data_IF_768629289166
#
_entry.id   IF_768629289166
#
_cell.length_a   1.000
_cell.length_b   1.000
_cell.length_c   1.000
_cell.angle_alpha   90.00
_cell.angle_beta   90.00
_cell.angle_gamma   90.00
#
_symmetry.space_group_name_H-M   'P 1'
#
loop_
_entity.id
_entity.type
_entity.pdbx_description
1 polymer ?
#
# COMPACT_ATOMS: atom_id res chain seq x y z
N UNK A 1 8.21 3.09 2.60
CA UNK A 1 8.15 4.06 2.81
C UNK A 1 8.47 4.95 3.64
N UNK A 2 9.45 6.05 3.72
CA UNK A 2 10.05 6.00 4.95
C UNK A 2 8.48 6.87 6.01
N UNK A 3 8.29 6.51 6.96
CA UNK A 3 6.84 7.40 8.32
C UNK A 3 7.97 7.87 9.05
N UNK A 4 7.47 9.44 9.33
CA UNK A 4 8.28 10.67 9.99
C UNK A 4 8.38 9.16 11.13
N UNK A 5 9.76 9.76 12.04
CA UNK A 5 10.22 9.52 13.29
C UNK A 5 10.20 7.76 13.49
N UNK A 6 10.07 7.06 12.73
CA UNK A 6 10.57 5.80 12.50
C UNK A 6 11.46 5.03 12.35
N UNK A 7 12.33 4.52 13.04
CA UNK A 7 13.88 3.99 13.35
C UNK A 7 14.12 2.37 12.36
N UNK A 8 14.93 1.90 11.95
CA UNK A 8 15.42 0.30 11.67
C UNK A 8 16.08 -0.38 12.39
N UNK A 9 16.24 -1.02 12.96
CA UNK A 9 16.65 -2.15 12.96
C UNK A 9 16.78 -3.55 12.65
N UNK A 10 17.65 -4.12 11.83
CA UNK A 10 17.60 -5.80 11.38
C UNK A 10 16.77 -5.52 10.23
N UNK A 11 16.33 -4.67 9.40
CA UNK A 11 15.47 -4.56 8.45
C UNK A 11 13.57 -4.30 8.97
N UNK A 12 13.76 -4.07 10.62
CA UNK A 12 12.30 -4.45 11.09
C UNK A 12 12.15 -2.96 11.38
N UNK A 13 11.11 -2.13 10.84
CA UNK A 13 10.74 -0.73 11.34
C UNK A 13 10.69 -1.06 12.63
N UNK A 14 11.22 -0.55 13.48
CA UNK A 14 10.46 0.07 15.00
C UNK A 14 9.61 1.13 15.03
N UNK A 15 8.45 0.96 15.23
CA UNK A 15 7.41 1.85 15.43
C UNK A 15 8.01 2.97 16.85
N UNK A 16 7.79 3.89 16.86
CA UNK A 16 8.11 5.09 17.60
C UNK A 16 7.09 4.49 19.09
N UNK A 17 7.79 3.96 19.96
CA UNK A 17 6.62 3.33 21.55
C UNK A 17 5.96 4.70 21.64
N UNK A 18 6.40 5.72 21.97
CA UNK A 18 5.49 7.39 22.15
C UNK A 18 4.23 7.24 21.75
N UNK A 19 4.12 7.28 20.08
CA UNK A 19 3.18 7.11 19.66
C UNK A 19 1.45 6.00 20.57
N UNK A 20 0.47 6.74 20.84
CA UNK A 20 -0.60 6.44 21.21
C UNK A 20 -1.27 5.73 19.65
N UNK A 21 -2.13 4.71 19.93
CA UNK A 21 -2.56 3.86 18.78
C UNK A 21 -4.26 3.84 19.49
N UNK A 22 -4.91 4.09 18.15
CA UNK A 22 -6.06 4.81 17.54
C UNK A 22 -6.54 3.85 16.97
N UNK A 23 -7.75 2.98 17.18
CA UNK A 23 -8.93 2.63 16.29
C UNK A 23 -9.90 3.25 16.24
N UNK A 24 -10.76 3.70 14.68
CA UNK A 24 -11.91 4.92 14.54
C UNK A 24 -12.55 4.47 13.59
N UNK A 25 -13.53 4.79 13.54
CA UNK A 25 -14.61 5.07 12.15
C UNK A 25 -14.59 6.01 11.71
N UNK A 26 -14.08 6.70 10.31
CA UNK A 26 -14.62 8.20 9.68
C UNK A 26 -16.01 8.03 9.42
N UNK A 27 -16.95 9.12 10.48
CA UNK A 27 -18.59 9.62 10.42
C UNK A 27 -18.73 10.73 9.66
N UNK A 28 -17.09 12.04 9.20
CA UNK A 28 -17.90 12.73 8.60
C UNK A 28 -16.24 13.43 8.31
N UNK A 29 -16.35 14.45 7.02
CA UNK A 29 -15.14 15.22 6.96
C UNK A 29 -15.67 16.76 7.67
N UNK A 30 -14.52 16.94 8.13
CA UNK A 30 -14.85 18.54 8.16
C UNK A 30 -13.89 19.81 6.91
N UNK A 31 -14.81 20.56 6.73
CA UNK A 31 -14.16 21.28 5.82
C UNK A 31 -13.07 22.20 5.79
N UNK A 32 -12.94 22.35 7.28
CA UNK A 32 -11.29 23.32 7.44
C UNK A 32 -10.24 22.55 7.47
N UNK A 33 -9.49 22.69 6.67
CA UNK A 33 -7.63 22.14 6.95
C UNK A 33 -7.16 23.07 7.77
N UNK A 34 -6.50 22.58 8.75
CA UNK A 34 -5.72 23.09 9.80
C UNK A 34 -3.69 23.30 9.92
N UNK A 35 -3.56 24.52 9.44
CA UNK A 35 -1.99 24.46 9.44
C UNK A 35 -1.40 24.41 11.14
N UNK A 36 -0.76 23.63 11.00
CA UNK A 36 -0.13 23.37 12.26
C UNK A 36 1.30 24.46 12.56
N UNK A 37 1.06 25.51 13.46
CA UNK A 37 2.37 26.72 12.97
C UNK A 37 3.73 26.34 13.46
N UNK A 38 3.80 24.90 13.98
CA UNK A 38 5.36 24.36 14.55
C UNK A 38 5.87 24.03 13.16
N UNK A 39 5.34 23.00 12.65
CA UNK A 39 5.76 22.70 11.07
C UNK A 39 5.40 22.79 10.05
N UNK A 40 4.64 24.06 9.74
CA UNK A 40 3.72 24.60 9.15
C UNK A 40 3.37 23.92 7.89
N UNK A 41 2.40 22.61 8.72
CA UNK A 41 2.41 21.42 7.60
C UNK A 41 0.01 21.44 7.71
N UNK A 42 -0.10 21.24 6.87
CA UNK A 42 -1.41 21.22 6.44
C UNK A 42 -1.76 20.34 6.64
N UNK A 43 -2.99 19.82 7.65
CA UNK A 43 -3.69 18.54 8.09
C UNK A 43 -5.60 18.35 7.58
N UNK A 44 -5.78 17.80 7.31
CA UNK A 44 -7.44 17.18 6.67
C UNK A 44 -8.27 16.94 8.29
N UNK A 45 -8.79 17.42 8.57
CA UNK A 45 -9.77 16.94 9.77
C UNK A 45 -11.04 16.14 9.51
N UNK A 46 -11.27 14.79 10.16
CA UNK A 46 -12.50 13.92 10.17
C UNK A 46 -12.87 14.21 11.36
N UNK A 47 -14.02 13.90 11.80
CA UNK A 47 -15.08 13.55 12.89
C UNK A 47 -14.91 11.84 12.74
N UNK A 48 -15.47 11.05 14.04
CA UNK A 48 -14.90 9.71 14.41
C UNK A 48 -15.94 9.45 14.68
N UNK A 49 -16.32 7.78 14.89
CA UNK A 49 -17.20 7.77 16.05
C UNK A 49 -16.95 7.20 17.36
N UNK A 50 -15.81 8.11 17.53
CA UNK A 50 -15.29 8.09 19.68
C UNK A 50 -15.53 9.55 19.60
N UNK A 51 -16.78 10.37 18.83
CA UNK A 51 -15.97 11.59 19.20
C UNK A 51 -14.92 12.58 19.31
N UNK A 52 -13.88 12.23 18.88
CA UNK A 52 -12.93 12.97 18.66
C UNK A 52 -12.58 13.00 17.35
N UNK A 53 -11.91 14.32 17.07
CA UNK A 53 -11.60 14.59 15.76
C UNK A 53 -9.90 14.30 15.26
N UNK A 54 -9.83 13.70 14.19
CA UNK A 54 -8.32 13.29 13.96
C UNK A 54 -8.16 14.36 12.96
N UNK A 55 -6.71 14.85 12.80
CA UNK A 55 -5.90 15.41 11.96
C UNK A 55 -4.63 14.42 11.00
N UNK A 56 -4.82 14.72 10.11
CA UNK A 56 -4.13 13.55 8.78
C UNK A 56 -3.25 14.56 7.96
N UNK A 57 -1.65 14.54 7.78
CA UNK A 57 -1.65 14.98 6.50
C UNK A 57 -1.73 14.58 5.18
N UNK A 58 -2.38 15.60 4.20
CA UNK A 58 -2.23 14.70 2.61
C UNK A 58 -1.52 13.49 2.54
N UNK A 59 -0.37 14.26 2.64
CA UNK A 59 0.67 13.21 2.22
C UNK A 59 0.88 11.42 2.87
N UNK A 60 0.59 11.65 3.95
CA UNK A 60 0.14 10.31 5.31
C UNK A 60 -1.30 9.59 4.15
N UNK A 61 -2.27 10.00 3.89
CA UNK A 61 -3.29 10.17 3.53
C UNK A 61 -3.15 8.96 1.98
N UNK A 62 -2.20 9.88 1.11
CA UNK A 62 -1.57 9.55 0.00
C UNK A 62 -1.46 7.92 0.09
N UNK A 63 -0.01 8.45 0.91
CA UNK A 63 1.07 6.95 1.48
C UNK A 63 -0.24 5.48 1.18
N UNK A 64 -0.85 5.96 2.59
CA UNK A 64 -2.11 4.76 2.34
C UNK A 64 -2.78 4.10 1.06
N UNK A 65 -3.63 5.33 0.86
CA UNK A 65 -4.34 5.10 0.01
C UNK A 65 -3.67 4.55 -1.71
N UNK A 66 -2.57 5.05 -1.96
CA UNK A 66 -2.36 5.04 -3.63
C UNK A 66 -1.10 4.57 -3.30
N UNK A 67 0.48 4.88 -2.95
CA UNK A 67 2.08 4.81 -2.83
C UNK A 67 2.20 3.23 -2.26
N UNK A 68 1.54 2.62 -3.00
CA UNK A 68 2.08 1.02 -2.49
C UNK A 68 3.28 0.22 -3.15
N UNK A 69 3.73 0.78 -3.72
CA UNK A 69 4.79 0.70 -5.02
C UNK A 69 5.19 1.85 -5.58
N UNK A 70 6.47 1.95 -6.23
CA UNK A 70 6.85 2.98 -7.04
C UNK A 70 6.46 3.47 -8.82
N UNK A 71 5.48 2.14 -9.16
CA UNK A 71 4.94 2.29 -9.99
C UNK A 71 3.67 3.32 -10.22
N UNK A 72 2.97 2.82 -9.01
CA UNK A 72 1.47 3.78 -8.37
C UNK A 72 1.98 5.36 -8.03
N UNK A 73 3.17 5.12 -7.48
CA UNK A 73 3.63 6.75 -7.33
C UNK A 73 4.35 7.88 -8.57
N UNK A 74 4.97 6.59 -9.83
CA UNK A 74 4.64 7.62 -11.02
C UNK A 74 3.70 7.83 -11.58
N UNK A 75 3.00 7.11 -11.86
CA UNK A 75 1.59 7.09 -12.50
C UNK A 75 0.50 8.24 -11.32
N UNK A 76 0.90 8.15 -9.92
CA UNK A 76 0.23 9.43 -9.72
C UNK A 76 0.46 10.78 -10.07
N UNK A 77 1.43 10.93 -10.45
CA UNK A 77 2.57 12.31 -11.25
C UNK A 77 2.50 11.81 -12.60
N UNK A 78 1.45 11.20 -13.16
CA UNK A 78 1.32 11.30 -15.28
C UNK A 78 -0.09 11.89 -15.59
N UNK A 79 0.19 12.36 -16.00
CA UNK A 79 -0.97 12.85 -16.76
C UNK A 79 -1.73 11.57 -17.20
N UNK A 80 -1.61 10.48 -17.26
CA UNK A 80 -2.73 9.16 -17.87
C UNK A 80 -3.16 8.09 -16.79
N UNK A 81 -2.40 8.88 -15.23
CA UNK A 81 -2.84 8.33 -13.56
C UNK A 81 -2.65 6.43 -13.90
N UNK A 82 -3.71 6.08 -13.42
CA UNK A 82 -3.58 4.77 -12.80
C UNK A 82 -3.65 4.06 -14.70
N UNK A 83 -4.28 4.35 -15.50
CA UNK A 83 -4.64 4.07 -16.77
C UNK A 83 -3.24 4.01 -17.97
N UNK A 84 -1.84 4.89 -17.42
CA UNK A 84 -0.56 4.43 -17.94
C UNK A 84 -0.02 3.06 -17.33
N UNK A 85 -0.66 2.53 -16.51
CA UNK A 85 -0.18 1.48 -15.82
C UNK A 85 -1.02 0.17 -16.75
N UNK A 86 -2.32 0.23 -17.29
CA UNK A 86 -3.60 -0.71 -17.13
C UNK A 86 -4.75 -0.64 -17.48
N UNK A 87 -5.56 -1.24 -17.72
CA UNK A 87 -6.69 -0.55 -18.81
C UNK A 87 -7.67 -1.95 -18.34
N UNK A 88 -9.39 -1.09 -17.26
CA UNK A 88 -10.03 -1.86 -17.12
C UNK A 88 -11.02 -2.41 -18.53
N UNK A 89 -11.02 -3.74 -18.95
CA UNK A 89 -12.24 -4.04 -19.74
C UNK A 89 -13.55 -4.24 -18.97
N UNK A 90 -14.55 -2.93 -19.55
CA UNK A 90 -15.82 -3.08 -19.02
C UNK A 90 -16.83 -4.05 -19.21
N UNK A 91 -16.59 -5.11 -20.28
CA UNK A 91 -17.53 -5.89 -20.53
C UNK A 91 -18.09 -7.12 -19.71
N UNK A 92 -18.87 -7.23 -19.11
CA UNK A 92 -19.68 -7.78 -18.05
C UNK A 92 -19.24 -8.97 -18.12
N UNK A 93 -19.67 -9.58 -19.89
CA UNK A 93 -19.21 -11.18 -19.78
C UNK A 93 -17.62 -11.39 -19.71
N UNK A 94 -16.95 -10.75 -19.45
CA UNK A 94 -14.96 -11.43 -19.44
C UNK A 94 -14.37 -9.76 -19.19
N UNK A 95 -14.69 -9.68 -17.15
CA UNK A 95 -14.16 -8.29 -16.75
C UNK A 95 -12.58 -8.76 -16.51
N UNK A 96 -11.99 -7.66 -16.90
CA UNK A 96 -10.74 -8.21 -17.09
C UNK A 96 -9.42 -6.75 -17.01
N UNK A 97 -8.76 -7.20 -15.89
CA UNK A 97 -7.85 -6.14 -16.31
C UNK A 97 -6.42 -6.31 -17.22
N UNK A 98 -5.88 -5.39 -18.22
CA UNK A 98 -4.92 -5.59 -19.22
C UNK A 98 -4.20 -5.01 -19.10
N UNK A 99 -2.91 -5.75 -19.13
CA UNK A 99 -1.67 -4.74 -19.21
C UNK A 99 -1.31 -4.33 -20.34
N UNK A 100 -0.55 -3.50 -20.72
CA UNK A 100 0.23 -3.13 -22.46
C UNK A 100 1.22 -4.09 -22.83
N UNK A 101 1.73 -4.76 -23.77
CA UNK A 101 2.41 -5.57 -23.96
C UNK A 101 4.08 -4.77 -23.43
N UNK A 102 4.46 -3.60 -23.90
CA UNK A 102 5.50 -2.71 -22.64
C UNK A 102 5.46 -2.86 -21.82
N UNK A 103 4.58 -2.94 -21.05
CA UNK A 103 4.27 -2.83 -19.50
C UNK A 103 5.45 -2.84 -18.66
N UNK A 104 5.99 -1.97 -17.85
CA UNK A 104 7.36 -2.32 -17.09
C UNK A 104 7.12 -2.96 -15.33
N UNK A 105 5.45 -2.44 -15.55
CA UNK A 105 4.83 -3.35 -13.99
C UNK A 105 5.25 -4.42 -13.64
N UNK A 106 6.10 -4.57 -12.39
CA UNK A 106 6.22 -6.23 -12.34
C UNK A 106 5.28 -7.05 -12.07
N UNK A 107 4.91 -8.24 -12.31
CA UNK A 107 4.35 -9.75 -11.98
C UNK A 107 4.16 -9.85 -10.29
N UNK A 108 5.18 -9.05 -9.95
CA UNK A 108 4.97 -9.28 -8.53
C UNK A 108 4.54 -8.61 -7.65
N UNK A 109 4.25 -7.39 -8.20
CA UNK A 109 2.85 -6.58 -7.72
C UNK A 109 1.65 -6.68 -7.96
N UNK A 110 1.23 -7.79 -8.88
CA UNK A 110 0.23 -8.54 -8.81
C UNK A 110 -0.14 -9.52 -8.37
N UNK A 111 0.88 -10.17 -7.37
CA UNK A 111 0.48 -11.53 -7.21
C UNK A 111 -0.53 -11.66 -5.84
N UNK A 112 -0.38 -10.65 -4.86
CA UNK A 112 -0.82 -10.84 -3.85
C UNK A 112 -2.33 -10.88 -3.87
N UNK A 113 -3.60 -11.12 -3.12
CA UNK A 113 -4.92 -11.11 -3.31
C UNK A 113 -4.72 -8.93 -2.94
N UNK A 114 -4.54 -8.94 -2.28
CA UNK A 114 -3.96 -7.23 -1.59
C UNK A 114 -4.19 -6.46 -2.95
N UNK A 115 -2.62 -6.74 -3.62
CA UNK A 115 -2.48 -6.02 -4.45
C UNK A 115 -3.01 -5.69 -5.95
N UNK A 116 -3.95 -6.69 -6.06
CA UNK A 116 -4.47 -7.30 -7.39
C UNK A 116 -6.42 -6.15 -7.46
N UNK A 117 -6.69 -6.58 -5.66
CA UNK A 117 -8.01 -5.99 -5.12
C UNK A 117 -7.30 -4.42 -4.98
N UNK A 118 -6.20 -3.88 -4.88
CA UNK A 118 -5.97 -2.71 -4.89
C UNK A 118 -5.65 -1.79 -6.31
N UNK A 119 -5.40 -2.79 -6.80
CA UNK A 119 -4.61 -2.01 -8.40
C UNK A 119 -6.43 -2.19 -9.04
N UNK A 120 -7.23 -3.38 -8.53
CA UNK A 120 -8.68 -3.40 -9.16
C UNK A 120 -9.35 -1.74 -8.81
N UNK A 121 -9.60 -1.44 -7.75
CA UNK A 121 -10.41 -0.84 -6.77
C UNK A 121 -10.04 0.34 -7.83
N UNK A 122 -8.40 0.91 -7.69
CA UNK A 122 -8.49 2.42 -8.48
C UNK A 122 -8.54 2.05 -10.00
N UNK A 123 -8.70 0.89 -10.33
CA UNK A 123 -9.09 1.28 -12.01
C UNK A 123 -11.05 0.86 -12.45
N UNK A 124 -11.55 0.38 -10.97
CA UNK A 124 -12.70 0.14 -11.31
C UNK A 124 -13.59 1.06 -10.70
N UNK A 125 -13.47 1.78 -9.51
CA UNK A 125 -13.87 2.78 -8.58
C UNK A 125 -13.82 4.32 -9.14
N UNK A 126 -14.84 4.64 -10.41
CA UNK A 126 -14.45 6.27 -10.45
C UNK A 126 -14.29 7.19 -9.42
N UNK A 127 -14.68 6.99 -7.76
CA UNK A 127 -13.78 8.21 -6.84
C UNK A 127 -12.58 7.65 -6.50
N UNK A 128 -12.00 6.58 -6.57
CA UNK A 128 -10.89 6.04 -6.36
C UNK A 128 -10.00 6.83 -7.56
N UNK A 129 -10.44 6.54 -8.87
CA UNK A 129 -9.63 6.72 -9.99
C UNK A 129 -9.50 8.65 -10.18
N UNK A 130 -10.23 9.14 -9.58
CA UNK A 130 -10.50 10.44 -9.71
C UNK A 130 -9.64 11.22 -8.62
N UNK A 131 -9.52 10.21 -7.38
CA UNK A 131 -8.82 11.02 -6.16
C UNK A 131 -7.41 10.98 -6.81
N UNK A 132 -6.87 9.59 -6.95
CA UNK A 132 -5.60 9.25 -7.60
C UNK A 132 -5.27 10.46 -8.48
N UNK A 133 -6.01 10.78 -9.29
CA UNK A 133 -5.70 11.62 -10.74
C UNK A 133 -5.35 12.95 -9.89
N UNK A 134 -6.44 13.45 -8.89
CA UNK A 134 -6.02 14.90 -8.22
C UNK A 134 -4.89 14.75 -8.04
N UNK A 135 -3.97 14.11 -7.66
CA UNK A 135 -2.24 14.01 -7.05
C UNK A 135 -1.62 14.91 -8.08
N UNK A 136 -1.83 14.80 -9.63
CA UNK A 136 -1.00 14.79 -10.96
C UNK A 136 -1.76 16.45 -10.84
N UNK A 137 -2.86 16.48 -10.88
CA UNK A 137 -3.73 18.15 -10.79
C UNK A 137 -3.34 19.05 -9.97
N UNK A 138 -2.99 18.42 -8.68
CA UNK A 138 -2.41 19.39 -7.78
C UNK A 138 -1.50 19.71 -7.40
N UNK A 139 -0.09 19.07 -8.50
CA UNK A 139 1.13 19.75 -8.66
C UNK A 139 1.21 20.54 -10.06
N UNK A 140 0.23 20.18 -11.00
CA UNK A 140 0.17 20.91 -12.10
C UNK A 140 -0.60 22.63 -12.06
N UNK A 141 -1.43 22.77 -10.72
CA UNK A 141 -2.11 24.06 -10.02
C UNK A 141 -1.13 24.51 -9.15
N UNK A 142 0.25 24.41 -8.99
CA UNK A 142 0.98 25.13 -8.40
C UNK A 142 1.11 26.40 -8.98
N UNK A 143 0.70 27.45 -8.54
CA UNK A 143 0.33 29.17 -8.69
C UNK A 143 2.26 29.24 -8.37
N UNK A 144 2.90 30.12 -8.68
CA UNK A 144 4.27 30.41 -8.61
C UNK A 144 5.39 30.88 -7.21
N UNK A 145 4.34 30.20 -5.97
CA UNK A 145 4.70 30.07 -4.73
C UNK A 145 6.30 29.51 -4.70
N UNK A 146 6.60 29.91 -3.82
CA UNK A 146 8.32 28.64 -3.83
C UNK A 146 8.18 27.91 -3.01
N UNK A 147 6.89 27.62 -1.72
CA UNK A 147 6.36 26.47 -0.76
C UNK A 147 5.47 25.78 -1.37
N UNK A 148 5.78 23.94 -2.28
CA UNK A 148 4.41 23.32 -2.56
C UNK A 148 4.12 22.29 -1.23
N UNK A 149 2.98 22.75 -0.68
CA UNK A 149 2.48 21.87 -0.02
C UNK A 149 1.62 20.48 -0.63
N UNK A 150 1.72 19.21 -0.28
CA UNK A 150 1.52 18.15 -1.36
C UNK A 150 -0.24 17.95 -0.49
N UNK A 151 -1.05 18.11 -1.86
CA UNK A 151 -2.51 18.48 -2.06
C UNK A 151 -2.79 17.10 -3.24
N UNK A 152 -4.14 16.53 -2.74
CA UNK A 152 -5.13 16.03 -3.41
C UNK A 152 -6.62 15.86 -2.97
N UNK A 153 -7.59 15.42 -3.41
CA UNK A 153 -8.65 15.09 -3.11
C UNK A 153 -9.07 13.44 -2.63
N UNK A 154 -9.17 13.09 -1.28
CA UNK A 154 -9.58 11.91 -1.21
C UNK A 154 -10.61 11.10 -1.33
N UNK A 155 -10.70 9.44 -1.86
CA UNK A 155 -12.31 9.36 -2.22
C UNK A 155 -13.48 9.80 -0.92
N UNK A 156 -14.29 9.53 -1.01
CA UNK A 156 -15.35 9.34 0.47
C UNK A 156 -14.24 8.56 1.38
N UNK A 157 -14.74 8.80 2.69
CA UNK A 157 -14.16 8.02 3.54
C UNK A 157 -14.91 7.78 4.49
N UNK A 158 -16.43 8.10 4.34
CA UNK A 158 -17.18 7.88 5.54
C UNK A 158 -17.12 6.55 5.59
N UNK A 159 -17.56 6.12 6.65
CA UNK A 159 -17.55 4.45 7.07
C UNK A 159 -16.35 3.65 6.99
N UNK A 160 -15.14 4.56 6.05
CA UNK A 160 -13.52 3.26 6.81
C UNK A 160 -12.86 3.65 8.26
N UNK A 161 -12.74 2.05 8.04
CA UNK A 161 -12.06 2.22 9.56
C UNK A 161 -10.55 2.46 9.62
N UNK A 162 -9.64 3.12 10.06
CA UNK A 162 -8.66 3.49 10.77
C UNK A 162 -7.98 2.72 11.61
N UNK A 163 -6.75 2.18 11.75
CA UNK A 163 -5.43 2.19 13.32
C UNK A 163 -4.54 2.98 12.55
N UNK A 164 -4.98 4.24 13.96
CA UNK A 164 -3.90 5.22 13.82
C UNK A 164 -2.90 4.98 14.98
N UNK A 165 -1.50 5.83 14.83
CA UNK A 165 -0.62 5.93 15.65
C UNK A 165 -0.22 7.95 15.69
N UNK A 166 -0.12 7.86 16.52
CA UNK A 166 0.07 9.52 17.16
C UNK A 166 -0.18 10.41 18.21
N UNK A 167 -0.40 11.43 18.58
CA UNK A 167 -0.35 12.02 19.60
C UNK A 167 -1.42 12.55 20.03
N UNK A 168 -2.30 12.46 21.13
CA UNK A 168 -3.70 12.92 21.25
C UNK A 168 -3.68 14.19 22.45
N UNK A 169 -4.16 15.23 21.85
CA UNK A 169 -4.60 16.44 22.63
C UNK A 169 -5.67 16.59 23.53
N UNK A 170 -5.46 16.45 24.73
CA UNK A 170 -7.11 16.94 26.04
C UNK A 170 -7.58 18.00 25.16
N UNK A 171 -6.78 19.01 25.72
CA UNK A 171 -7.56 19.76 25.18
C UNK A 171 -7.87 20.78 23.70
N UNK A 172 -7.84 19.74 22.94
CA UNK A 172 -8.50 20.89 22.15
C UNK A 172 -9.55 18.88 21.53
N UNK A 173 -9.36 18.35 22.12
CA UNK A 173 -10.15 16.41 21.82
C UNK A 173 -9.70 16.17 20.36
N UNK A 174 -8.47 16.58 20.24
CA UNK A 174 -8.10 16.69 18.37
C UNK A 174 -6.65 15.43 19.09
N UNK A 175 -6.95 14.28 17.91
CA UNK A 175 -6.30 13.32 17.83
C UNK A 175 -4.80 13.32 16.26
N UNK A 176 -3.86 13.85 16.84
CA UNK A 176 -2.92 14.15 15.53
C UNK A 176 -2.05 13.21 15.17
N UNK A 177 -2.45 12.79 13.65
CA UNK A 177 -1.80 11.27 12.73
C UNK A 177 -1.01 11.52 12.59
N UNK A 178 0.19 10.76 13.39
CA UNK A 178 1.54 10.75 12.40
C UNK A 178 1.48 9.21 11.39
N UNK A 179 0.83 8.41 11.78
CA UNK A 179 0.84 7.27 11.17
C UNK A 179 -0.80 6.83 11.00
N UNK A 180 -1.26 6.61 9.23
CA UNK A 180 -2.20 5.49 9.25
C UNK A 180 -1.10 4.12 9.23
N UNK A 181 -1.56 3.18 10.35
CA UNK A 181 -1.11 2.15 9.94
C UNK A 181 -2.20 0.71 9.43
N UNK A 182 -3.07 0.80 9.02
CA UNK A 182 -4.03 0.30 8.42
C UNK A 182 -5.07 0.59 8.14
N UNK A 183 -6.23 0.96 6.96
CA UNK A 183 -7.07 1.38 6.46
C UNK A 183 -7.91 0.20 6.03
N UNK A 184 -9.15 -0.04 6.82
CA UNK A 184 -10.18 -1.11 6.15
C UNK A 184 -11.55 -0.17 5.07
N UNK A 185 -11.78 -0.67 4.12
CA UNK A 185 -13.15 -0.08 3.35
C UNK A 185 -14.24 -1.53 3.19
N UNK A 186 -15.20 -1.30 4.07
CA UNK A 186 -15.71 -2.07 4.09
C UNK A 186 -16.83 -2.39 2.83
N UNK A 187 -16.45 -1.35 1.71
CA UNK A 187 -17.61 -1.14 0.85
C UNK A 187 -17.07 -1.27 -0.57
N UNK A 188 -15.51 -1.68 -0.97
CA UNK A 188 -14.99 -2.00 -1.85
C UNK A 188 -15.13 -3.48 -2.12
N UNK A 189 -16.23 -3.89 -3.50
CA UNK A 189 -16.31 -5.06 -3.32
C UNK A 189 -15.26 -5.21 -5.04
N UNK A 190 -14.65 -6.32 -4.89
CA UNK A 190 -13.79 -6.73 -5.95
C UNK A 190 -15.04 -7.24 -6.92
N UNK A 191 -15.03 -6.97 -8.55
CA UNK A 191 -15.91 -7.68 -9.83
C UNK A 191 -15.62 -9.34 -9.76
N UNK A 192 -16.23 -9.43 -9.20
CA UNK A 192 -16.88 -11.29 -9.48
C UNK A 192 -16.34 -11.70 -10.70
N UNK A 193 -15.47 -12.50 -11.20
CA UNK A 193 -14.59 -13.20 -11.67
C UNK A 193 -13.67 -12.18 -12.55
N UNK A 194 -13.15 -11.13 -12.02
CA UNK A 194 -12.04 -10.60 -12.50
C UNK A 194 -10.67 -11.31 -12.68
N UNK A 195 -10.21 -11.23 -14.15
CA UNK A 195 -9.27 -11.68 -14.64
C UNK A 195 -8.22 -10.64 -14.69
N UNK A 196 -6.69 -11.40 -14.86
CA UNK A 196 -5.81 -10.07 -15.09
C UNK A 196 -4.98 -10.68 -15.76
N UNK A 197 -4.59 -9.86 -17.50
CA UNK A 197 -3.99 -10.68 -17.87
C UNK A 197 -2.99 -9.52 -18.49
N UNK A 198 -1.44 -9.83 -17.74
CA UNK A 198 0.22 -9.56 -17.82
C UNK A 198 0.31 -10.23 -18.73
N UNK A 199 1.06 -9.61 -19.81
CA UNK A 199 2.34 -10.37 -20.05
C UNK A 199 3.43 -11.22 -20.53
N UNK A 200 4.45 -10.86 -19.08
CA UNK A 200 5.15 -11.45 -18.56
C UNK A 200 4.75 -12.55 -17.18
N UNK A 201 3.32 -12.68 -17.43
CA UNK A 201 2.72 -13.64 -16.23
C UNK A 201 2.89 -15.13 -16.65
N UNK A 202 3.73 -15.73 -16.46
CA UNK A 202 3.69 -17.33 -16.18
C UNK A 202 2.41 -17.92 -15.64
N UNK A 203 1.74 -18.93 -16.55
CA UNK A 203 1.55 -19.85 -15.96
C UNK A 203 2.03 -21.24 -15.85
N UNK A 204 2.01 -21.64 -14.55
CA UNK A 204 2.09 -22.95 -14.04
C UNK A 204 1.73 -23.84 -14.80
N UNK A 205 2.86 -24.55 -15.52
CA UNK A 205 1.81 -25.68 -16.46
C UNK A 205 2.31 -27.01 -15.07
N UNK A 206 1.24 -27.84 -14.84
CA UNK A 206 1.79 -29.26 -13.97
C UNK A 206 2.73 -29.82 -15.03
N UNK A 207 4.41 -29.96 -14.29
CA UNK A 207 4.61 -31.02 -15.09
C UNK A 207 4.74 -31.95 -13.99
N UNK A 208 4.19 -33.45 -14.82
CA UNK A 208 4.00 -34.78 -14.14
C UNK A 208 5.26 -35.06 -13.25
N UNK A 209 4.88 -35.04 -12.24
CA UNK A 209 5.30 -35.60 -10.66
C UNK A 209 6.68 -37.01 -11.19
N UNK A 210 7.65 -36.46 -12.01
CA UNK A 210 7.98 -37.96 -12.10
C UNK A 210 8.94 -38.36 -10.78
N UNK A 211 8.92 -39.40 -10.28
CA UNK A 211 9.48 -39.98 -9.40
C UNK A 211 10.58 -39.43 -9.03
N UNK A 212 11.27 -38.60 -8.13
CA UNK A 212 12.51 -38.05 -7.62
C UNK A 212 12.87 -39.37 -7.01
N UNK A 213 13.75 -40.09 -7.92
CA UNK A 213 14.85 -41.08 -7.25
C UNK A 213 15.29 -40.31 -5.58
N UNK A 214 15.08 -40.60 -4.97
CA UNK A 214 15.86 -40.30 -3.72
C UNK A 214 17.33 -40.72 -3.96
N UNK A 215 18.14 -39.47 -3.63
CA UNK A 215 19.64 -39.50 -4.15
C UNK A 215 19.70 -40.77 -2.47
N UNK A 216 20.01 -41.54 -2.49
CA UNK A 216 20.52 -42.06 -1.78
C UNK A 216 21.78 -41.28 -0.88
N UNK A 217 21.70 -40.86 0.35
CA UNK A 217 23.14 -40.27 0.97
C UNK A 217 24.05 -41.30 0.65
N UNK A 218 25.21 -41.27 0.15
CA UNK A 218 26.25 -42.15 0.38
C UNK A 218 26.57 -42.28 2.13
N UNK A 219 27.29 -43.70 2.11
CA UNK A 219 27.29 -44.11 3.74
C UNK A 219 27.67 -42.89 4.44
N UNK A 220 27.73 -42.81 5.53
CA UNK A 220 28.85 -42.09 6.09
C UNK A 220 30.21 -42.79 6.18
N UNK A 221 31.19 -41.71 6.05
CA UNK A 221 32.10 -42.33 6.46
C UNK A 221 33.04 -42.37 7.59
N UNK A 222 33.71 -44.07 7.21
CA UNK A 222 34.01 -44.77 8.59
C UNK A 222 35.06 -44.26 9.29
N UNK A 223 35.65 -42.73 8.85
CA UNK A 223 36.47 -42.11 9.76
C UNK A 223 36.18 -40.61 10.38
N UNK A 224 36.00 -40.54 11.31
CA UNK A 224 35.15 -39.36 12.14
C UNK A 224 36.34 -38.03 12.16
N UNK A 225 37.81 -38.35 12.00
CA UNK A 225 38.62 -37.71 11.94
C UNK A 225 38.93 -36.99 10.59
N UNK A 226 38.21 -36.81 9.56
CA UNK A 226 38.11 -36.34 8.58
C UNK A 226 37.09 -35.55 8.26
N UNK A 227 36.48 -35.53 8.77
CA UNK A 227 34.87 -34.35 9.00
C UNK A 227 35.42 -33.16 8.78
N UNK A 228 35.81 -32.26 7.53
CA UNK A 228 36.02 -30.94 7.95
C UNK A 228 34.33 -30.55 7.61
N UNK A 229 33.90 -30.02 8.69
CA UNK A 229 32.64 -29.90 8.77
C UNK A 229 31.65 -29.01 7.92
N UNK A 230 30.63 -28.70 7.23
CA UNK A 230 29.59 -28.11 6.74
C UNK A 230 30.24 -27.17 5.71
N UNK A 231 30.25 -27.55 4.28
CA UNK A 231 30.74 -26.25 4.23
C UNK A 231 29.68 -25.18 4.15
N UNK A 232 29.97 -23.53 4.09
CA UNK A 232 29.14 -22.94 4.39
C UNK A 232 27.94 -22.15 3.33
N UNK A 233 26.55 -22.30 4.00
CA UNK A 233 25.40 -23.13 3.22
C UNK A 233 25.62 -21.60 2.32
N UNK A 234 25.21 -21.38 1.17
CA UNK A 234 25.05 -20.35 0.16
C UNK A 234 24.03 -19.39 1.04
N UNK A 235 23.41 -18.21 1.00
CA UNK A 235 23.27 -17.92 2.26
C UNK A 235 21.28 -17.80 1.93
N UNK A 236 20.86 -17.98 3.29
CA UNK A 236 19.40 -18.12 3.16
C UNK A 236 18.71 -16.80 2.38
N UNK A 237 17.57 -17.02 1.20
CA UNK A 237 17.03 -15.79 0.62
C UNK A 237 17.03 -14.60 1.91
N UNK A 238 17.00 -13.81 1.74
CA UNK A 238 16.43 -12.34 2.47
C UNK A 238 15.03 -12.20 2.27
N UNK A 239 14.36 -12.06 3.78
CA UNK A 239 13.79 -12.14 4.36
C UNK A 239 12.95 -10.85 3.78
N UNK A 240 12.03 -11.18 3.09
CA UNK A 240 10.71 -9.59 2.78
C UNK A 240 9.24 -9.54 3.53
N UNK A 241 10.10 -8.92 4.09
CA UNK A 241 8.58 -8.45 5.28
C UNK A 241 7.74 -7.42 4.58
N UNK A 242 6.73 -7.85 4.76
CA UNK A 242 5.09 -6.71 3.61
C UNK A 242 4.51 -6.08 4.58
N UNK A 243 4.84 -4.54 4.77
CA UNK A 243 4.65 -3.57 5.77
C UNK A 243 2.88 -4.24 5.57
N UNK A 244 2.10 -3.78 6.54
CA UNK A 244 0.44 -4.47 6.19
C UNK A 244 -0.52 -3.04 5.96
N UNK A 245 0.51 -1.52 5.58
CA UNK A 245 -0.22 -0.52 5.52
C UNK A 245 -1.84 -0.53 4.89
N UNK A 246 -2.35 -1.45 4.26
CA UNK A 246 -3.22 -1.46 3.76
C UNK A 246 -4.08 -2.86 3.55
N UNK A 247 -5.23 -3.30 3.60
CA UNK A 247 -6.27 -4.68 4.03
C UNK A 247 -7.77 -4.31 3.50
N UNK A 248 -8.06 -5.30 2.52
CA UNK A 248 -9.47 -5.11 2.70
C UNK A 248 -9.90 -6.69 3.11
N UNK A 249 -10.44 -6.24 4.12
CA UNK A 249 -11.52 -7.44 4.29
C UNK A 249 -12.46 -7.92 3.59
N UNK A 250 -12.73 -9.21 3.28
CA UNK A 250 -13.54 -9.84 2.47
C UNK A 250 -14.53 -10.89 3.50
#
# INVERSE_FOLDING_TARGET
MMVSQSSYKDKERLADKSLEKLSITITGELPCQVRRTVDDTVYRCYTTNRDVTISVTNFELARVLFFHNQYLIRAAFSSGGVMDIAHYNQDPSDPKIIFPDSTNYPVSNIRSRKSKSHLAWLLTDPSAAKSFFSIFKSVNEIDSSDVYDFGFVPPPLVGWEFELAGSYSENLKNFWVSEIATINDNSFVTPVGLKIKHPKLKHLVPVPHKERKVKKLPPNDPNPELDMGDLPKLGKRLHRKDDQAFSFNF
#
